data_IF_789372293712
#
_entry.id   IF_789372293712
#
_cell.length_a   1.000
_cell.length_b   1.000
_cell.length_c   1.000
_cell.angle_alpha   90.00
_cell.angle_beta   90.00
_cell.angle_gamma   90.00
#
_symmetry.space_group_name_H-M   'P 1'
#
loop_
_entity.id
_entity.type
_entity.pdbx_description
1 polymer ?
#
# COMPACT_ATOMS: atom_id res chain seq x y z
N UNK A 1 9.21 -2.73 15.61
CA UNK A 1 8.35 -1.61 15.06
C UNK A 1 7.32 -1.78 13.62
N UNK A 2 6.15 -1.51 14.11
CA UNK A 2 5.18 -1.12 12.77
C UNK A 2 5.26 0.27 12.30
N UNK A 3 5.34 -0.32 11.22
CA UNK A 3 5.54 1.12 9.97
C UNK A 3 4.15 1.70 9.31
N UNK A 4 3.49 3.03 9.72
CA UNK A 4 2.73 3.40 8.89
C UNK A 4 2.71 3.98 7.60
N UNK A 5 2.42 3.36 6.40
CA UNK A 5 2.09 3.92 4.82
C UNK A 5 0.23 4.55 4.85
N UNK A 6 0.18 5.51 4.62
CA UNK A 6 -0.66 6.55 5.10
C UNK A 6 -1.44 6.59 3.23
N UNK A 7 -2.81 6.26 3.18
CA UNK A 7 -2.32 6.81 1.39
C UNK A 7 -3.98 7.68 1.35
N UNK A 8 -4.49 8.34 2.40
CA UNK A 8 -5.14 9.94 2.19
C UNK A 8 -5.04 10.33 1.03
N UNK A 9 -4.04 10.58 0.08
CA UNK A 9 -3.89 11.32 -1.07
C UNK A 9 -4.29 10.55 -2.16
N UNK A 10 -4.18 9.24 -2.47
CA UNK A 10 -4.24 8.42 -3.32
C UNK A 10 -5.78 7.70 -3.04
N UNK A 11 -5.80 6.70 -2.27
CA UNK A 11 -7.16 5.95 -2.24
C UNK A 11 -8.20 7.05 -1.47
N UNK A 12 -7.71 7.72 -0.26
CA UNK A 12 -8.71 8.45 0.47
C UNK A 12 -9.39 9.44 -1.18
N UNK A 13 -8.69 9.82 -1.59
CA UNK A 13 -9.22 10.57 -2.51
C UNK A 13 -10.45 9.82 -3.97
N UNK A 14 -10.29 8.42 -3.72
CA UNK A 14 -11.40 7.60 -4.46
C UNK A 14 -12.52 7.77 -3.21
N UNK A 15 -12.83 8.32 -2.16
CA UNK A 15 -13.76 8.80 -1.41
C UNK A 15 -15.29 9.40 -2.65
N UNK A 16 -16.18 9.16 -2.48
CA UNK A 16 -17.25 10.06 -3.66
C UNK A 16 -17.28 11.34 -2.64
N UNK A 17 -17.57 12.17 -3.92
CA UNK A 17 -17.15 13.63 -3.61
C UNK A 17 -15.82 14.52 -3.01
N UNK A 18 -14.94 13.93 -2.95
CA UNK A 18 -13.99 13.94 -2.52
C UNK A 18 -12.56 14.12 -3.37
N UNK A 19 -11.92 15.46 -3.49
CA UNK A 19 -10.83 15.40 -4.36
C UNK A 19 -9.97 16.71 -3.92
N UNK A 20 -8.75 16.90 -4.38
CA UNK A 20 -7.47 17.56 -3.39
C UNK A 20 -6.87 18.13 -4.71
N UNK A 21 -7.14 19.28 -4.34
CA UNK A 21 -5.97 20.47 -5.38
C UNK A 21 -4.82 20.11 -4.82
N UNK A 22 -3.51 20.63 -5.79
CA UNK A 22 -2.48 20.11 -5.54
C UNK A 22 -1.35 20.88 -4.57
N UNK A 23 -1.90 21.96 -4.04
CA UNK A 23 -1.57 22.72 -2.83
C UNK A 23 -2.03 22.08 -1.40
N UNK A 24 -3.63 21.41 -1.56
CA UNK A 24 -4.22 20.62 -0.45
C UNK A 24 -3.50 19.53 -0.16
N UNK A 25 -2.41 18.89 -1.45
CA UNK A 25 -1.91 17.65 -1.73
C UNK A 25 -1.04 17.65 -1.04
N UNK A 26 0.03 18.83 -1.07
CA UNK A 26 1.46 19.31 -0.09
C UNK A 26 1.11 19.40 0.89
N UNK A 27 -0.03 20.03 1.32
CA UNK A 27 -0.21 20.53 2.71
C UNK A 27 -0.19 19.43 3.96
N UNK A 28 -1.49 18.11 3.10
CA UNK A 28 -1.66 16.83 3.38
C UNK A 28 -0.34 16.17 3.47
N UNK A 29 0.61 16.07 2.76
CA UNK A 29 1.54 15.09 2.38
C UNK A 29 2.77 15.44 3.91
N UNK A 30 2.88 17.02 3.81
CA UNK A 30 3.47 17.93 4.57
C UNK A 30 2.91 17.75 6.35
N UNK A 31 2.31 17.86 6.71
CA UNK A 31 1.65 16.88 8.01
C UNK A 31 1.89 15.67 8.29
N UNK A 32 1.34 15.11 7.00
CA UNK A 32 1.21 13.63 7.78
C UNK A 32 3.14 13.26 7.90
N UNK A 33 3.64 13.36 6.84
CA UNK A 33 5.30 13.05 6.95
C UNK A 33 6.25 13.91 8.00
N UNK A 34 5.81 15.07 8.04
CA UNK A 34 6.41 16.32 9.02
C UNK A 34 5.74 16.12 10.37
N UNK A 35 4.75 16.62 10.36
CA UNK A 35 4.18 16.51 11.79
C UNK A 35 3.16 15.31 12.46
N UNK A 36 2.95 14.48 11.80
CA UNK A 36 2.42 13.29 12.51
C UNK A 36 4.12 12.07 12.44
N UNK A 37 4.60 12.18 11.58
CA UNK A 37 5.89 11.28 11.52
C UNK A 37 5.44 9.80 10.90
N UNK A 38 4.41 9.35 9.55
CA UNK A 38 4.45 8.67 9.17
C UNK A 38 5.12 7.90 8.29
N UNK A 39 5.61 6.63 7.94
CA UNK A 39 6.85 6.32 7.39
C UNK A 39 7.03 6.46 6.02
N UNK A 40 5.59 6.31 5.27
CA UNK A 40 5.64 6.67 3.97
C UNK A 40 4.17 7.23 3.93
N UNK A 41 3.91 7.33 2.42
CA UNK A 41 2.78 7.97 2.07
C UNK A 41 2.62 7.84 0.49
N UNK A 42 1.34 7.34 -0.15
CA UNK A 42 0.67 7.10 -1.20
C UNK A 42 0.06 8.23 -1.57
N UNK A 43 0.75 8.96 -3.21
CA UNK A 43 0.15 10.42 -3.10
C UNK A 43 -0.64 10.79 -4.14
N UNK A 44 -0.51 9.32 -5.02
CA UNK A 44 -1.30 9.42 -6.55
C UNK A 44 -1.96 8.13 -6.76
N UNK A 45 -2.33 7.80 -8.31
CA UNK A 45 -2.19 6.58 -8.98
C UNK A 45 -1.62 7.65 -10.37
N UNK A 46 -0.75 6.76 -11.22
CA UNK A 46 -0.08 7.11 -12.18
C UNK A 46 -1.17 7.01 -13.29
N UNK A 47 -0.77 8.07 -13.99
CA UNK A 47 -1.47 8.25 -15.25
C UNK A 47 -2.97 8.81 -15.25
N UNK A 48 -3.26 9.31 -14.34
CA UNK A 48 -4.81 9.67 -13.98
C UNK A 48 -5.31 10.64 -14.87
N UNK A 49 -4.49 11.67 -14.63
CA UNK A 49 -4.93 13.26 -15.08
C UNK A 49 -3.45 14.10 -15.21
N UNK A 50 -3.24 15.10 -15.79
CA UNK A 50 -1.75 16.30 -15.81
C UNK A 50 -2.07 16.91 -14.77
N UNK A 51 -3.30 17.30 -13.83
CA UNK A 51 -3.66 17.93 -12.42
C UNK A 51 -2.97 16.79 -11.91
N UNK A 52 -2.99 15.46 -11.75
CA UNK A 52 -2.37 14.63 -10.55
C UNK A 52 -1.19 14.73 -10.92
N UNK A 53 -0.42 14.31 -12.45
CA UNK A 53 0.87 14.54 -12.57
C UNK A 53 1.80 15.94 -12.28
N UNK A 54 0.97 17.32 -11.81
CA UNK A 54 1.46 18.18 -11.37
C UNK A 54 1.51 18.68 -9.93
N UNK A 55 0.23 17.92 -9.77
CA UNK A 55 0.39 17.54 -7.81
C UNK A 55 1.55 16.68 -7.24
N UNK A 56 1.62 15.82 -8.08
CA UNK A 56 2.47 14.99 -7.92
C UNK A 56 4.43 15.63 -7.73
N UNK A 57 4.38 15.81 -9.19
CA UNK A 57 5.76 16.53 -9.05
C UNK A 57 6.06 17.83 -8.25
N UNK A 58 4.76 18.23 -7.62
CA UNK A 58 4.87 19.77 -6.47
C UNK A 58 5.84 18.89 -5.41
N UNK A 59 4.72 17.76 -4.94
CA UNK A 59 4.98 17.02 -3.74
C UNK A 59 6.56 16.46 -3.45
N UNK A 60 6.85 15.68 -4.81
CA UNK A 60 8.13 15.28 -5.24
C UNK A 60 9.54 16.40 -4.90
N UNK A 61 9.12 17.52 -5.29
CA UNK A 61 9.75 18.57 -5.35
C UNK A 61 10.22 18.84 -3.82
N UNK A 62 9.09 19.22 -3.00
CA UNK A 62 8.95 19.49 -1.60
C UNK A 62 9.73 18.37 -1.23
N UNK A 63 9.55 16.85 -1.05
CA UNK A 63 9.99 15.56 -0.11
C UNK A 63 11.62 15.59 -0.63
N UNK A 64 12.39 16.01 -1.99
CA UNK A 64 13.51 15.65 -2.32
C UNK A 64 14.21 16.81 -1.59
N UNK A 65 13.23 18.17 -1.25
CA UNK A 65 14.39 19.02 -0.44
C UNK A 65 14.29 19.29 1.06
N UNK A 66 13.49 18.42 1.74
CA UNK A 66 13.18 17.98 3.23
C UNK A 66 13.65 16.33 3.36
N UNK A 67 14.25 15.83 2.52
CA UNK A 67 14.64 14.32 2.80
C UNK A 67 13.95 12.90 2.63
N UNK A 68 12.47 13.65 2.41
CA UNK A 68 11.46 12.80 2.57
C UNK A 68 11.23 12.19 1.20
N UNK A 69 11.97 11.99 0.03
CA UNK A 69 11.37 11.61 -1.22
C UNK A 69 11.27 9.66 -1.35
N UNK A 70 12.60 9.30 -0.44
CA UNK A 70 11.58 7.49 -0.70
C UNK A 70 10.89 7.49 0.37
N UNK A 71 10.46 8.38 1.21
CA UNK A 71 8.58 7.73 1.55
C UNK A 71 7.73 8.52 0.81
N UNK A 72 7.34 9.08 -0.32
CA UNK A 72 6.40 9.26 -1.20
C UNK A 72 6.77 8.13 -2.46
N UNK A 73 5.52 7.45 -2.30
CA UNK A 73 4.70 6.13 -3.12
C UNK A 73 3.83 6.56 -4.00
N UNK A 74 4.10 5.94 -5.25
CA UNK A 74 2.92 6.28 -6.38
C UNK A 74 2.45 4.86 -6.83
N UNK A 75 1.13 4.65 -6.72
CA UNK A 75 0.48 3.30 -7.52
C UNK A 75 0.63 3.45 -9.00
N UNK A 76 1.06 2.37 -9.62
CA UNK A 76 1.62 2.32 -10.60
C UNK A 76 0.86 0.95 -11.42
N UNK A 77 0.87 0.59 -12.60
CA UNK A 77 0.45 -0.78 -12.97
C UNK A 77 1.26 -1.33 -14.04
N UNK A 78 0.94 -3.01 -13.88
CA UNK A 78 1.79 -3.76 -14.82
C UNK A 78 1.45 -3.59 -16.26
N UNK A 79 1.69 -2.39 -17.03
CA UNK A 79 2.09 -1.83 -18.54
C UNK A 79 3.00 -1.37 -18.99
N UNK A 80 4.16 -2.15 -19.06
CA UNK A 80 5.24 -2.06 -19.47
C UNK A 80 6.15 -1.07 -19.11
N UNK A 81 6.19 0.19 -19.32
CA UNK A 81 7.12 1.20 -18.80
C UNK A 81 6.46 2.03 -18.43
N UNK A 82 5.06 2.33 -18.95
CA UNK A 82 4.46 3.81 -19.63
C UNK A 82 3.90 4.23 -17.62
N UNK A 83 3.55 3.69 -16.76
CA UNK A 83 4.14 3.82 -15.45
C UNK A 83 5.17 3.88 -14.27
N UNK A 84 6.27 3.63 -15.09
CA UNK A 84 7.66 4.36 -14.65
C UNK A 84 7.80 5.40 -14.88
N UNK A 85 7.66 5.45 -16.74
CA UNK A 85 8.00 6.44 -17.18
C UNK A 85 7.74 8.00 -16.85
N UNK A 86 6.09 7.72 -15.80
CA UNK A 86 5.42 8.96 -15.91
C UNK A 86 5.98 9.05 -13.98
N UNK A 87 5.82 8.09 -13.27
CA UNK A 87 6.96 8.24 -12.04
C UNK A 87 7.92 8.98 -12.02
N UNK A 88 8.98 8.99 -12.93
CA UNK A 88 10.16 9.37 -13.04
C UNK A 88 9.95 10.43 -13.21
N UNK A 89 9.43 10.49 -14.52
CA UNK A 89 9.18 12.41 -14.96
C UNK A 89 8.48 13.13 -13.64
N UNK A 90 7.50 12.53 -13.08
CA UNK A 90 7.14 13.60 -11.67
C UNK A 90 8.05 13.46 -10.92
N UNK A 91 9.18 12.87 -10.88
CA UNK A 91 10.22 12.82 -9.94
C UNK A 91 10.46 11.95 -8.74
N UNK A 92 9.28 11.19 -8.63
CA UNK A 92 9.54 9.99 -7.58
C UNK A 92 10.06 9.23 -7.55
N UNK A 93 10.26 7.74 -6.83
CA UNK A 93 11.14 6.76 -6.57
C UNK A 93 10.85 5.24 -6.50
N UNK A 94 9.32 5.45 -6.01
CA UNK A 94 8.85 4.38 -5.04
C UNK A 94 7.88 4.07 -6.27
N UNK A 95 7.07 2.76 -6.60
CA UNK A 95 6.12 2.34 -7.58
C UNK A 95 5.53 1.33 -6.37
N UNK A 96 4.23 1.77 -5.79
CA UNK A 96 3.16 0.46 -5.58
C UNK A 96 2.54 -0.40 -6.77
N UNK A 97 3.32 -1.42 -7.40
CA UNK A 97 3.01 -1.96 -8.94
C UNK A 97 1.66 -2.42 -8.29
N UNK A 98 0.76 -2.34 -9.25
CA UNK A 98 -0.73 -2.81 -8.76
C UNK A 98 -0.78 -4.56 -9.69
N UNK A 99 -1.06 -5.29 -8.96
CA UNK A 99 -0.67 -6.95 -9.84
C UNK A 99 -1.82 -7.42 -9.12
N UNK A 100 -2.28 -8.70 -9.98
CA UNK A 100 -3.37 -9.36 -9.13
C UNK A 100 -3.03 -10.29 -8.58
N UNK A 101 -3.88 -10.42 -7.39
CA UNK A 101 -3.46 -11.43 -6.03
C UNK A 101 -4.30 -12.40 -5.83
N UNK A 102 -5.52 -12.65 -6.77
CA UNK A 102 -6.62 -14.27 -7.16
C UNK A 102 -6.46 -14.23 -8.40
N UNK A 103 -6.39 -16.05 -8.45
CA UNK A 103 -6.76 -16.27 -9.81
C UNK A 103 -7.60 -15.68 -10.88
N UNK A 104 -8.94 -15.72 -9.89
CA UNK A 104 -9.78 -15.00 -10.71
C UNK A 104 -9.35 -14.04 -11.27
N UNK A 105 -8.90 -12.77 -11.00
CA UNK A 105 -8.67 -11.41 -11.45
C UNK A 105 -7.78 -11.97 -12.57
N UNK A 106 -6.52 -12.66 -12.55
CA UNK A 106 -5.62 -13.18 -14.04
C UNK A 106 -6.40 -13.53 -14.50
N UNK A 107 -7.53 -14.85 -14.66
CA UNK A 107 -8.23 -15.62 -15.65
C UNK A 107 -9.02 -14.54 -16.39
N UNK A 108 -9.96 -14.01 -15.72
CA UNK A 108 -10.97 -13.58 -15.70
C UNK A 108 -11.04 -12.06 -16.33
N UNK A 109 -10.28 -10.92 -15.73
CA UNK A 109 -10.32 -9.69 -15.85
C UNK A 109 -9.14 -9.41 -16.70
N UNK A 110 -7.68 -9.93 -16.77
CA UNK A 110 -6.39 -9.91 -17.25
C UNK A 110 -6.50 -10.87 -18.39
N UNK A 111 -7.34 -11.93 -18.54
CA UNK A 111 -7.52 -13.30 -19.63
C UNK A 111 -6.24 -13.59 -19.81
N UNK A 112 -5.01 -13.52 -19.24
CA UNK A 112 -4.10 -13.88 -19.17
C UNK A 112 -3.66 -15.43 -18.15
N UNK A 113 -2.59 -16.17 -18.57
CA UNK A 113 -2.03 -17.47 -17.43
C UNK A 113 -1.50 -16.52 -16.37
N UNK A 114 -1.34 -17.39 -15.23
CA UNK A 114 -0.26 -16.88 -14.46
C UNK A 114 0.98 -16.97 -14.60
N UNK A 115 1.63 -17.79 -15.19
CA UNK A 115 2.98 -17.54 -15.64
C UNK A 115 2.63 -16.28 -16.36
N UNK A 116 1.91 -16.25 -17.74
CA UNK A 116 2.01 -14.65 -18.03
C UNK A 116 2.04 -13.66 -17.19
N UNK A 117 1.18 -13.70 -16.12
CA UNK A 117 1.09 -12.40 -15.35
C UNK A 117 2.67 -12.23 -14.57
N UNK A 118 2.81 -12.96 -14.05
CA UNK A 118 4.20 -13.33 -13.40
C UNK A 118 5.11 -12.47 -14.06
N UNK A 119 5.75 -13.02 -15.47
CA UNK A 119 6.52 -13.18 -16.31
C UNK A 119 6.53 -11.48 -16.63
N UNK A 120 5.62 -10.77 -17.37
CA UNK A 120 4.74 -9.19 -17.37
C UNK A 120 4.78 -8.23 -16.21
N UNK A 121 5.07 -8.93 -14.82
CA UNK A 121 5.70 -8.35 -13.48
C UNK A 121 6.91 -8.42 -13.06
N UNK A 122 7.61 -9.25 -13.61
CA UNK A 122 8.87 -9.73 -13.55
C UNK A 122 9.69 -8.50 -14.43
N UNK A 123 8.73 -8.18 -15.95
CA UNK A 123 9.47 -7.17 -16.50
C UNK A 123 9.99 -5.90 -16.11
N UNK A 124 8.70 -5.13 -15.40
CA UNK A 124 8.51 -4.35 -15.31
C UNK A 124 8.77 -3.67 -13.73
N UNK A 125 9.15 -4.70 -12.96
CA UNK A 125 10.40 -4.93 -11.61
C UNK A 125 11.94 -5.02 -12.13
N UNK A 126 12.49 -5.68 -13.22
CA UNK A 126 13.81 -5.54 -13.20
C UNK A 126 13.75 -4.11 -14.44
N UNK A 127 13.19 -3.42 -15.21
CA UNK A 127 13.01 -2.19 -15.66
C UNK A 127 13.17 -1.48 -14.39
N UNK A 128 12.16 -1.33 -13.32
CA UNK A 128 12.53 -0.13 -12.40
C UNK A 128 13.80 -0.07 -11.84
N UNK A 129 13.97 -1.27 -11.28
CA UNK A 129 15.77 -1.52 -10.74
C UNK A 129 16.43 -0.96 -11.57
N UNK A 130 16.46 -1.41 -13.12
CA UNK A 130 17.44 -0.42 -13.97
C UNK A 130 17.66 1.26 -14.13
N UNK A 131 16.12 1.76 -13.49
CA UNK A 131 15.88 2.57 -13.60
C UNK A 131 16.39 3.53 -11.87
N UNK A 132 16.87 2.28 -11.02
CA UNK A 132 16.58 2.98 -9.30
C UNK A 132 15.23 3.59 -8.78
N UNK A 133 14.10 2.59 -9.45
CA UNK A 133 12.74 3.08 -8.70
C UNK A 133 12.62 1.98 -8.11
N UNK A 134 12.25 2.08 -6.68
CA UNK A 134 12.11 0.81 -5.71
C UNK A 134 10.75 0.31 -6.23
N UNK A 135 10.62 -0.93 -5.86
CA UNK A 135 9.08 -1.28 -5.95
C UNK A 135 8.61 -2.49 -4.84
N UNK A 136 7.47 -1.78 -4.25
CA UNK A 136 6.66 -2.60 -3.84
C UNK A 136 5.55 -3.04 -4.80
N UNK A 137 5.06 -4.39 -4.01
CA UNK A 137 4.05 -5.33 -5.30
C UNK A 137 2.72 -4.87 -3.95
N UNK A 138 1.60 -5.14 -5.08
CA UNK A 138 0.27 -4.73 -4.46
C UNK A 138 -0.47 -5.83 -4.95
N UNK A 139 -0.90 -6.98 -4.34
CA UNK A 139 -1.22 -7.90 -4.42
C UNK A 139 -2.87 -7.65 -4.88
N UNK A 140 -3.56 -7.09 -5.24
CA UNK A 140 -5.19 -6.70 -5.80
C UNK A 140 -5.93 -8.16 -5.29
N UNK A 141 -7.13 -7.69 -4.47
CA UNK A 141 -7.85 -9.00 -4.08
C UNK A 141 -7.37 -9.74 -3.40
N UNK A 142 -5.97 -10.10 -2.75
CA UNK A 142 -5.68 -10.73 -2.23
C UNK A 142 -6.22 -11.57 -1.05
N UNK A 143 -7.12 -11.01 -0.47
CA UNK A 143 -7.87 -11.57 0.39
C UNK A 143 -8.79 -12.78 0.12
N UNK A 144 -8.96 -12.43 -0.92
CA UNK A 144 -10.02 -13.82 -2.11
C UNK A 144 -8.92 -14.49 -2.47
N UNK A 145 -8.41 -14.35 -2.77
CA UNK A 145 -6.50 -14.76 -3.76
C UNK A 145 -6.36 -16.17 -2.69
N UNK A 146 -6.13 -15.63 -1.16
CA UNK A 146 -5.74 -16.37 -0.29
C UNK A 146 -7.00 -17.47 0.63
N UNK A 147 -7.91 -17.00 0.30
CA UNK A 147 -8.53 -17.69 0.74
C UNK A 147 -9.21 -19.25 -0.96
N UNK A 148 -9.20 -18.69 -1.62
CA UNK A 148 -10.05 -19.49 -2.91
C UNK A 148 -8.92 -20.11 -3.69
N UNK A 149 -7.66 -19.26 -3.79
CA UNK A 149 -6.42 -19.80 -4.91
C UNK A 149 -5.19 -19.31 -4.04
N UNK A 150 -4.92 -20.02 -2.75
CA UNK A 150 -4.08 -19.83 -2.21
C UNK A 150 -2.75 -20.47 -3.02
N UNK A 151 -2.44 -21.55 -3.82
CA UNK A 151 -1.64 -22.38 -4.53
C UNK A 151 -0.94 -20.95 -5.77
N UNK A 152 -2.16 -20.25 -6.35
CA UNK A 152 -1.65 -19.07 -7.01
C UNK A 152 -1.30 -17.94 -6.60
N UNK A 153 -1.74 -17.38 -4.84
CA UNK A 153 -0.81 -16.66 -4.36
C UNK A 153 0.87 -16.86 -4.16
N UNK A 154 1.08 -18.10 -3.48
CA UNK A 154 2.42 -18.76 -3.63
C UNK A 154 3.00 -18.82 -4.63
N UNK A 155 2.21 -19.09 -5.59
CA UNK A 155 3.29 -18.86 -6.92
C UNK A 155 3.72 -17.68 -6.99
N UNK A 156 2.98 -16.99 -7.57
CA UNK A 156 3.41 -15.00 -8.00
C UNK A 156 4.57 -15.15 -6.67
N UNK A 157 4.63 -15.25 -5.37
CA UNK A 157 5.11 -14.50 -4.14
C UNK A 157 6.63 -15.07 -4.49
N UNK A 158 6.84 -16.97 -4.68
CA UNK A 158 7.53 -17.87 -4.85
C UNK A 158 8.62 -16.94 -6.73
N UNK A 159 7.94 -17.17 -7.27
CA UNK A 159 8.50 -16.57 -8.53
C UNK A 159 9.32 -14.90 -8.81
N UNK A 160 8.57 -14.06 -7.72
CA UNK A 160 8.85 -12.90 -7.58
C UNK A 160 10.43 -12.28 -6.25
N UNK A 161 10.12 -13.68 -5.27
CA UNK A 161 10.75 -12.99 -3.76
C UNK A 161 12.57 -12.65 -4.26
N UNK A 162 12.88 -13.70 -4.86
CA UNK A 162 14.59 -13.46 -5.44
C UNK A 162 14.54 -12.42 -6.37
N UNK A 163 13.72 -11.14 -6.77
CA UNK A 163 13.37 -9.95 -7.35
C UNK A 163 14.19 -8.64 -6.39
N UNK A 164 14.60 -7.69 -6.97
CA UNK A 164 14.48 -6.74 -6.00
C UNK A 164 13.37 -5.62 -5.75
N UNK A 165 12.35 -6.59 -4.71
CA UNK A 165 10.99 -6.31 -4.38
C UNK A 165 11.32 -5.71 -2.55
N UNK A 166 10.86 -4.82 -2.40
CA UNK A 166 10.70 -3.87 -1.17
C UNK A 166 9.78 -4.72 -0.48
N UNK A 167 8.56 -5.02 -0.83
CA UNK A 167 7.25 -5.46 0.03
C UNK A 167 6.65 -5.99 -0.55
N UNK A 168 5.87 -7.26 0.05
CA UNK A 168 4.51 -6.83 -0.90
C UNK A 168 3.08 -6.53 0.10
N UNK A 169 2.23 -6.39 -0.39
CA UNK A 169 1.34 -5.87 -0.05
C UNK A 169 0.00 -6.17 0.06
N UNK A 170 -0.60 -6.97 1.19
CA UNK A 170 -2.03 -7.58 0.55
C UNK A 170 -3.06 -6.83 1.33
N UNK A 171 -3.80 -6.63 0.19
CA UNK A 171 -5.12 -5.82 0.65
C UNK A 171 -6.54 -7.02 0.86
N UNK A 172 -7.35 -6.28 1.85
CA UNK A 172 -8.80 -6.52 1.83
C UNK A 172 -9.16 -5.87 0.87
N UNK A 173 -9.22 -5.95 -0.43
CA UNK A 173 -10.15 -4.90 -1.40
C UNK A 173 -11.19 -5.14 -1.02
N UNK A 174 -11.96 -6.23 -0.92
CA UNK A 174 -13.65 -5.92 -0.68
C UNK A 174 -14.19 -6.09 0.80
N UNK A 175 -13.01 -5.27 1.69
CA UNK A 175 -13.13 -5.01 3.27
C UNK A 175 -14.21 -6.83 3.66
N UNK A 176 -13.31 -8.01 3.26
CA UNK A 176 -14.72 -9.12 3.50
C UNK A 176 -14.45 -10.07 4.81
N UNK A 177 -12.77 -9.75 5.10
CA UNK A 177 -11.81 -10.36 6.39
C UNK A 177 -13.01 -9.93 7.28
N UNK A 178 -13.13 -11.16 8.30
CA UNK A 178 -12.76 -10.86 9.54
C UNK A 178 -11.41 -11.06 10.93
N UNK A 179 -11.53 -10.94 12.17
CA UNK A 179 -10.38 -11.13 12.64
C UNK A 179 -9.78 -12.26 12.68
N UNK A 180 -10.19 -12.94 12.66
CA UNK A 180 -9.95 -14.95 12.56
C UNK A 180 -9.20 -14.90 11.56
N UNK A 181 -9.83 -14.65 10.56
CA UNK A 181 -9.24 -15.05 9.11
C UNK A 181 -8.33 -14.13 8.58
N UNK A 182 -8.22 -12.80 8.60
CA UNK A 182 -6.66 -11.29 8.69
C UNK A 182 -5.83 -12.81 9.79
N UNK A 183 -6.03 -12.71 11.21
CA UNK A 183 -5.12 -13.60 11.32
C UNK A 183 -4.25 -15.06 11.25
N UNK A 184 -5.26 -15.79 10.40
CA UNK A 184 -4.87 -17.18 9.77
C UNK A 184 -4.01 -16.72 8.56
N UNK A 185 -4.82 -16.31 7.69
CA UNK A 185 -4.30 -15.75 6.34
C UNK A 185 -2.81 -14.81 6.44
N UNK A 186 -2.41 -14.03 7.66
CA UNK A 186 -1.11 -13.07 7.22
C UNK A 186 -0.29 -13.97 7.99
N UNK A 187 -0.48 -14.90 9.18
CA UNK A 187 0.31 -15.98 9.84
C UNK A 187 0.99 -16.97 8.94
N UNK A 188 0.01 -17.08 8.04
CA UNK A 188 0.32 -17.86 6.53
C UNK A 188 1.46 -17.01 5.84
N UNK A 189 1.56 -16.33 5.53
CA UNK A 189 1.88 -15.21 4.91
C UNK A 189 3.63 -15.40 5.43
N UNK A 190 3.35 -14.59 6.78
CA UNK A 190 4.30 -14.38 7.29
C UNK A 190 5.30 -15.60 7.70
N UNK A 191 4.66 -17.05 8.21
CA UNK A 191 5.53 -18.20 8.95
C UNK A 191 6.15 -18.76 7.41
N UNK A 192 5.70 -18.70 6.15
CA UNK A 192 5.96 -19.13 4.92
C UNK A 192 7.18 -18.33 4.30
N UNK A 193 7.07 -17.08 4.08
CA UNK A 193 7.91 -16.07 4.37
C UNK A 193 8.58 -15.27 5.12
N UNK A 194 9.34 -15.54 6.21
CA UNK A 194 10.20 -15.03 6.91
C UNK A 194 11.05 -13.92 6.97
N UNK A 195 11.60 -13.96 5.76
CA UNK A 195 12.54 -13.07 5.25
C UNK A 195 11.78 -11.96 4.62
N UNK A 196 10.07 -11.70 4.02
CA UNK A 196 9.92 -11.35 2.99
C UNK A 196 9.15 -10.34 4.03
N UNK A 197 8.94 -8.48 3.64
CA UNK A 197 8.35 -7.66 4.32
C UNK A 197 6.50 -7.73 3.82
N UNK A 198 6.39 -7.83 4.58
CA UNK A 198 4.07 -7.95 4.14
C UNK A 198 3.79 -6.54 4.96
N UNK A 199 3.15 -6.08 4.05
CA UNK A 199 2.07 -4.42 4.81
C UNK A 199 0.74 -5.33 4.54
N UNK A 200 -0.28 -4.73 5.23
CA UNK A 200 -1.39 -5.01 5.08
C UNK A 200 -2.51 -4.13 5.09
N UNK A 201 -3.27 -3.65 4.08
CA UNK A 201 -4.53 -2.86 3.43
C UNK A 201 -5.56 -3.39 3.92
N UNK A 202 -6.61 -3.07 4.62
CA UNK A 202 -8.06 -3.29 5.23
C UNK A 202 -8.93 -1.97 4.63
N UNK A 203 -9.82 -2.49 3.47
CA UNK A 203 -11.03 -2.05 3.76
C UNK A 203 -12.23 -1.99 4.44
N UNK A 204 -13.13 -1.22 4.82
CA UNK A 204 -14.15 -1.06 5.64
C UNK A 204 -15.42 -1.77 5.38
N UNK A 205 -15.98 -2.56 4.55
CA UNK A 205 -16.92 -2.61 4.11
C UNK A 205 -17.64 -3.13 4.98
N UNK A 206 -17.14 -4.08 6.22
CA UNK A 206 -17.86 -5.06 6.72
C UNK A 206 -17.63 -4.31 8.64
N UNK A 207 -17.20 -3.29 8.21
CA UNK A 207 -16.90 -2.55 9.43
C UNK A 207 -15.76 -2.92 10.27
N UNK A 208 -14.98 -3.33 9.97
CA UNK A 208 -14.19 -4.53 10.59
C UNK A 208 -12.63 -4.02 10.27
N UNK A 209 -12.48 -3.10 9.74
CA UNK A 209 -10.94 -2.82 9.12
C UNK A 209 -10.18 -2.94 10.34
N UNK A 210 -10.51 -2.13 11.30
CA UNK A 210 -9.63 -1.17 12.22
C UNK A 210 -9.20 -2.84 13.35
N UNK A 211 -10.30 -3.64 13.63
CA UNK A 211 -10.00 -4.96 14.25
C UNK A 211 -9.11 -6.30 13.34
N UNK A 212 -8.86 -5.80 12.46
CA UNK A 212 -8.33 -6.71 11.05
C UNK A 212 -7.10 -6.33 10.95
N UNK A 213 -6.47 -5.04 11.09
CA UNK A 213 -5.31 -4.11 11.13
C UNK A 213 -5.01 -4.79 12.25
N UNK A 214 -4.94 -5.23 13.82
CA UNK A 214 -5.03 -5.25 14.56
C UNK A 214 -4.61 -7.45 14.90
N UNK A 215 -5.44 -7.89 14.14
CA UNK A 215 -5.25 -9.01 14.09
C UNK A 215 -4.13 -9.46 12.85
N UNK A 216 -3.82 -8.79 11.93
CA UNK A 216 -2.36 -8.72 11.12
C UNK A 216 -1.20 -8.08 11.65
N UNK A 217 -1.29 -6.77 12.54
CA UNK A 217 -0.20 -6.93 13.73
C UNK A 217 0.13 -7.76 14.29
N UNK A 218 -1.22 -8.33 15.18
CA UNK A 218 -0.95 -9.86 15.61
C UNK A 218 -0.18 -11.41 15.00
N UNK A 219 -0.12 -11.09 13.77
CA UNK A 219 0.27 -12.35 13.05
C UNK A 219 1.03 -11.67 12.74
N UNK A 220 1.89 -11.09 12.64
CA UNK A 220 3.61 -10.93 12.45
C UNK A 220 3.97 -9.49 11.41
N UNK A 221 2.77 -8.65 10.70
CA UNK A 221 2.68 -7.85 9.80
C UNK A 221 3.56 -6.69 10.33
N UNK A 222 3.97 -6.20 9.26
CA UNK A 222 4.84 -4.94 10.05
C UNK A 222 4.26 -3.99 9.40
N UNK A 223 3.72 -3.90 8.45
CA UNK A 223 3.56 -2.53 7.34
C UNK A 223 2.02 -2.46 7.39
N UNK A 224 1.30 -1.34 7.82
CA UNK A 224 0.03 -0.70 7.74
C UNK A 224 -0.66 0.18 7.18
N UNK A 225 -1.21 -0.11 6.24
CA UNK A 225 -2.65 0.95 5.43
C UNK A 225 -3.23 1.24 6.58
N UNK A 226 -3.16 2.90 6.10
CA UNK A 226 -4.03 3.97 6.91
C UNK A 226 -4.87 5.09 5.85
N UNK A 227 -5.76 5.48 6.57
CA UNK A 227 -6.32 7.09 5.84
C UNK A 227 -6.60 7.82 6.77
N UNK A 228 -6.75 9.15 6.78
CA UNK A 228 -7.35 10.58 7.88
C UNK A 228 -8.61 10.10 7.44
N UNK A 229 -9.14 9.85 8.74
CA UNK A 229 -10.32 9.51 8.60
C UNK A 229 -11.35 8.23 8.57
N UNK A 230 -10.40 7.51 7.80
CA UNK A 230 -10.77 6.06 6.99
C UNK A 230 -11.47 6.53 5.82
N UNK A 231 -11.11 7.43 5.10
CA UNK A 231 -11.65 8.07 3.81
C UNK A 231 -10.90 6.85 2.88
N UNK A 232 -11.79 6.32 1.58
CA UNK A 232 -11.75 5.24 0.86
C UNK A 232 -12.44 5.02 0.07
N UNK A 233 -12.70 4.31 -1.05
CA UNK A 233 -13.46 3.46 -1.40
C UNK A 233 -14.44 3.21 -0.95
N UNK A 234 -16.24 3.34 -0.92
CA UNK A 234 -16.96 2.69 -0.78
C UNK A 234 -17.33 2.88 0.82
N UNK A 235 -17.04 2.10 1.94
CA UNK A 235 -17.16 2.26 3.02
C UNK A 235 -15.46 2.89 3.76
N UNK A 236 -15.07 2.75 2.58
CA UNK A 236 -13.66 3.51 3.49
C UNK A 236 -12.88 2.45 3.84
N UNK A 237 -11.64 3.27 4.52
CA UNK A 237 -10.45 2.52 4.86
C UNK A 237 -10.44 2.16 6.55
N UNK A 238 -8.72 2.11 7.06
CA UNK A 238 -8.86 1.33 8.49
C UNK A 238 -8.18 3.45 8.83
N UNK A 239 -8.95 3.64 9.69
CA UNK A 239 -8.21 5.13 9.96
C UNK A 239 -7.21 5.66 10.99
N UNK A 240 -6.35 6.35 10.50
CA UNK A 240 -5.27 6.50 11.20
C UNK A 240 -5.36 6.90 12.64
N UNK A 241 -6.13 7.73 13.49
CA UNK A 241 -6.53 8.02 14.47
C UNK A 241 -6.92 6.56 15.12
N UNK A 242 -8.04 5.55 14.60
CA UNK A 242 -8.48 4.53 15.48
C UNK A 242 -6.89 3.06 15.73
N UNK A 243 -5.96 3.19 14.34
CA UNK A 243 -5.12 2.10 14.01
C UNK A 243 -3.95 2.78 15.53
N UNK A 244 -3.53 3.91 15.33
CA UNK A 244 -2.45 4.57 15.72
C UNK A 244 -3.18 4.07 17.66
N UNK A 245 -4.09 4.15 17.69
CA UNK A 245 -4.68 4.13 19.12
C UNK A 245 -4.51 2.76 19.80
N UNK A 246 -5.20 1.81 19.00
CA UNK A 246 -4.96 0.65 19.24
C UNK A 246 -3.90 0.08 19.46
N UNK A 247 -2.42 0.63 18.55
CA UNK A 247 -1.25 0.21 18.79
C UNK A 247 -0.50 0.97 20.21
N UNK A 248 -1.28 1.44 20.71
CA UNK A 248 -0.38 2.46 21.66
C UNK A 248 -0.96 1.97 22.79
N UNK A 249 -2.69 1.09 22.79
CA UNK A 249 -3.01 0.45 23.86
C UNK A 249 -1.80 -0.51 24.68
N UNK A 250 -1.50 -0.42 25.82
CA UNK A 250 -0.85 -1.58 26.42
C UNK A 250 -0.63 -3.06 26.13
N UNK A 251 -1.64 -3.83 25.44
CA UNK A 251 -2.07 -4.59 24.66
C UNK A 251 -0.93 -4.88 23.95
N UNK A 252 -0.28 -3.99 23.09
CA UNK A 252 0.87 -4.36 22.26
C UNK A 252 2.61 -3.64 23.14
N UNK A 253 3.10 -3.91 23.43
CA UNK A 253 4.35 -3.92 23.95
C UNK A 253 5.22 -3.23 22.49
N UNK A 254 4.73 -3.23 21.54
CA UNK A 254 5.59 -2.33 19.97
C UNK A 254 5.40 -0.80 20.84
N UNK A 255 7.33 -0.44 20.65
CA UNK A 255 6.87 1.30 20.91
C UNK A 255 6.62 2.02 19.27
N UNK A 256 5.74 2.46 19.29
CA UNK A 256 5.71 3.65 18.16
C UNK A 256 5.95 4.76 18.92
N UNK A 257 6.95 4.72 18.57
CA UNK A 257 7.27 6.35 18.98
C UNK A 257 6.92 7.39 18.01
N UNK A 258 5.96 7.81 18.18
CA UNK A 258 4.88 8.97 18.08
C UNK A 258 5.40 9.98 18.33
N UNK A 259 6.29 11.49 18.05
CA UNK A 259 6.19 12.34 18.88
C UNK A 259 5.14 12.44 19.42
N UNK A 260 4.60 12.63 20.64
CA UNK A 260 3.55 13.40 21.40
C UNK A 260 3.72 14.67 21.46
N UNK A 261 3.47 15.50 20.56
CA UNK A 261 3.15 16.88 20.70
C UNK A 261 2.52 17.16 22.69
N UNK A 262 2.62 17.05 23.23
CA UNK A 262 1.54 17.55 24.49
C UNK A 262 0.96 18.71 23.76
N UNK A 263 -0.27 18.88 24.05
CA UNK A 263 -0.94 20.55 24.10
C UNK A 263 -1.46 20.38 23.20
N UNK A 264 -2.70 19.64 23.20
CA UNK A 264 -4.51 19.93 22.59
C UNK A 264 -5.40 20.26 23.91
#
# INVERSE_FOLDING_TARGET
MIEIMDTTLRDGEQTSGVSFAAHEKLSIAQVLLSDLGVNRVEIASARVSDGEFEAVKRVAAWAARSGNLDKLEVLGFVDGTVSLDWIESAGCRVVNLLCKGSYKHVTEQLRKTPEQHVDDIRTVVLEAARRKIDVNIYLEDWSNGIKHSPDYVFLVIDALKGLPICRFMLPDTLGVLNPGNTYEYCKMMVDRYPDLRFDFHAHNDYDLAVANVYSAIRAGIKGIHTTVNGLGERAGNAPLSSVLAVIKDPVSYTHLTLPTNREV
#
